data_IF_150298835037
#
_entry.id   IF_150298835037
#
_cell.length_a   1.000
_cell.length_b   1.000
_cell.length_c   1.000
_cell.angle_alpha   90.00
_cell.angle_beta   90.00
_cell.angle_gamma   90.00
#
_symmetry.space_group_name_H-M   'P 1'
#
loop_
_entity.id
_entity.type
_entity.pdbx_description
1 polymer ?
#
# COMPACT_ATOMS: atom_id res chain seq x y z
N UNK A 1 -15.40 7.21 -4.04
CA UNK A 1 -14.55 7.45 -4.10
C UNK A 1 -13.39 6.87 -3.44
N UNK A 2 -12.71 5.83 -3.56
CA UNK A 2 -11.32 5.65 -2.62
C UNK A 2 -10.31 6.40 -3.19
N UNK A 3 -9.53 7.04 -1.98
CA UNK A 3 -8.36 7.33 -1.94
C UNK A 3 -7.04 6.42 -1.47
N UNK A 4 -6.02 6.34 -2.41
CA UNK A 4 -4.78 5.61 -2.30
C UNK A 4 -3.63 6.23 -2.00
N UNK A 5 -2.63 6.12 -1.03
CA UNK A 5 -1.34 6.98 -1.13
C UNK A 5 -0.72 5.72 -1.49
N UNK A 6 0.44 6.13 -2.55
CA UNK A 6 1.39 5.02 -3.44
C UNK A 6 2.85 5.38 -2.79
N UNK A 7 3.52 5.10 -2.13
CA UNK A 7 4.55 4.88 -1.26
C UNK A 7 6.13 4.19 -2.39
N UNK A 8 6.81 4.83 -3.16
CA UNK A 8 7.63 4.02 -3.69
C UNK A 8 9.51 4.69 -4.16
N UNK A 9 10.21 4.42 -3.66
CA UNK A 9 11.36 4.72 -4.04
C UNK A 9 11.66 4.80 -5.80
N UNK A 10 11.64 4.00 -6.50
CA UNK A 10 11.53 3.37 -7.85
C UNK A 10 10.43 4.36 -8.78
N UNK A 11 11.09 5.42 -9.34
CA UNK A 11 9.92 6.33 -10.32
C UNK A 11 9.48 5.43 -11.40
N UNK A 12 9.73 4.73 -11.37
CA UNK A 12 9.31 3.80 -12.83
C UNK A 12 7.64 3.25 -12.33
N UNK A 13 8.60 2.18 -11.30
CA UNK A 13 7.02 1.27 -10.44
C UNK A 13 5.79 2.45 -9.53
N UNK A 14 6.21 3.46 -9.43
CA UNK A 14 5.69 4.30 -8.63
C UNK A 14 3.88 4.67 -9.63
N UNK A 15 5.09 5.24 -10.79
CA UNK A 15 3.94 5.87 -12.26
C UNK A 15 3.30 4.66 -12.75
N UNK A 16 4.06 3.93 -12.91
CA UNK A 16 2.78 2.28 -13.11
C UNK A 16 1.89 2.33 -12.53
N UNK A 17 1.98 1.94 -11.61
CA UNK A 17 1.21 1.51 -10.24
C UNK A 17 0.10 2.48 -10.04
N UNK A 18 0.85 4.13 -9.96
CA UNK A 18 -0.50 5.17 -10.18
C UNK A 18 -1.18 5.18 -10.89
N UNK A 19 -0.39 4.72 -11.97
CA UNK A 19 -1.70 4.81 -13.40
C UNK A 19 -2.72 4.20 -13.82
N UNK A 20 -2.08 2.55 -13.24
CA UNK A 20 -2.84 1.52 -13.07
C UNK A 20 -4.65 2.06 -12.48
N UNK A 21 -3.70 2.42 -10.80
CA UNK A 21 -5.15 2.61 -10.19
C UNK A 21 -6.20 3.95 -10.46
N UNK A 22 -5.53 4.77 -10.97
CA UNK A 22 -5.91 6.08 -11.52
C UNK A 22 -7.18 5.48 -12.80
N UNK A 23 -6.82 5.04 -13.59
CA UNK A 23 -7.52 4.28 -14.97
C UNK A 23 -8.86 3.52 -14.38
N UNK A 24 -8.44 2.87 -13.07
CA UNK A 24 -9.49 2.34 -12.59
C UNK A 24 -10.87 3.00 -11.59
N UNK A 25 -10.51 4.28 -11.75
CA UNK A 25 -11.30 5.21 -10.96
C UNK A 25 -11.14 5.31 -9.20
N UNK A 26 -9.59 5.43 -9.04
CA UNK A 26 -8.93 5.74 -7.60
C UNK A 26 -8.63 7.05 -7.80
N UNK A 27 -8.58 7.60 -6.53
CA UNK A 27 -7.84 8.74 -6.49
C UNK A 27 -6.42 8.54 -6.01
N UNK A 28 -5.30 9.06 -6.64
CA UNK A 28 -4.14 7.97 -5.69
C UNK A 28 -3.42 9.86 -6.22
N UNK A 29 -2.44 9.97 -4.61
CA UNK A 29 -1.72 10.20 -4.35
C UNK A 29 -0.59 9.50 -4.43
N UNK A 30 0.70 10.47 -4.75
CA UNK A 30 1.67 9.51 -5.11
C UNK A 30 3.23 9.95 -4.38
N UNK A 31 3.87 9.65 -3.90
CA UNK A 31 5.28 10.11 -3.20
C UNK A 31 6.34 9.18 -3.08
N UNK A 32 7.96 9.48 -3.18
CA UNK A 32 8.60 8.32 -2.98
C UNK A 32 9.52 9.14 -1.60
N UNK A 33 8.94 10.16 -1.10
CA UNK A 33 9.24 10.57 0.30
C UNK A 33 8.40 10.42 1.60
N UNK A 34 8.45 9.59 2.15
CA UNK A 34 8.40 9.09 3.67
C UNK A 34 7.60 10.15 4.57
N UNK A 35 8.75 11.42 4.77
CA UNK A 35 7.55 12.91 5.05
C UNK A 35 6.63 13.05 4.83
N UNK A 36 6.65 12.74 3.41
CA UNK A 36 5.56 13.54 2.51
C UNK A 36 4.55 12.84 2.43
N UNK A 37 4.53 11.38 3.21
CA UNK A 37 3.76 10.60 2.93
C UNK A 37 2.94 10.65 4.50
N UNK A 38 3.77 11.03 5.48
CA UNK A 38 3.00 10.83 6.76
C UNK A 38 2.32 12.23 6.85
N UNK A 39 2.38 13.69 5.76
CA UNK A 39 1.80 14.61 5.94
C UNK A 39 0.91 14.50 5.20
N UNK A 40 0.35 13.95 3.92
CA UNK A 40 -0.48 13.86 3.30
C UNK A 40 -1.33 12.53 4.20
N UNK A 41 -0.88 12.03 4.93
CA UNK A 41 -1.61 10.98 5.75
C UNK A 41 -2.20 11.80 7.40
N UNK A 42 -1.56 12.71 7.68
CA UNK A 42 -2.43 13.68 8.57
C UNK A 42 -3.37 14.78 7.78
N UNK A 43 -3.50 15.08 6.84
CA UNK A 43 -4.10 16.06 5.67
C UNK A 43 -5.37 15.29 5.08
N UNK A 44 -5.58 14.26 4.80
CA UNK A 44 -6.31 14.00 4.09
C UNK A 44 -6.83 12.41 4.56
N UNK A 45 -8.08 11.94 4.53
CA UNK A 45 -8.12 10.69 4.62
C UNK A 45 -7.54 9.54 3.43
N UNK A 46 -7.35 8.40 4.00
CA UNK A 46 -6.58 7.60 2.93
C UNK A 46 -7.59 6.19 3.65
N UNK A 47 -7.65 5.39 2.29
CA UNK A 47 -8.61 4.54 2.25
C UNK A 47 -7.70 3.27 2.42
N UNK A 48 -6.38 3.30 1.60
CA UNK A 48 -5.32 2.64 1.18
C UNK A 48 -4.30 2.68 1.15
N UNK A 49 -3.13 2.44 1.43
CA UNK A 49 -1.48 3.09 1.73
C UNK A 49 -0.93 1.81 0.80
N UNK A 50 -0.20 2.02 -0.26
CA UNK A 50 0.49 0.86 -1.00
C UNK A 50 2.34 1.43 -0.83
N UNK A 51 2.82 0.75 0.15
CA UNK A 51 4.17 0.73 0.13
C UNK A 51 4.80 -0.27 -0.60
N UNK A 52 6.31 0.27 -1.34
CA UNK A 52 7.36 -0.66 -2.00
C UNK A 52 7.88 -0.82 -0.57
N UNK A 53 8.19 -2.34 -0.77
CA UNK A 53 8.74 -3.32 0.54
C UNK A 53 10.37 -3.50 0.09
N UNK A 54 11.42 -3.18 0.23
CA UNK A 54 12.28 -3.10 -0.24
C UNK A 54 13.59 -3.90 0.87
N UNK A 55 14.49 -4.48 0.26
CA UNK A 55 15.05 -5.47 1.23
C UNK A 55 16.16 -4.52 2.16
N UNK A 56 16.42 -3.46 1.65
CA UNK A 56 17.58 -2.46 2.54
C UNK A 56 16.52 -1.73 3.54
N UNK A 57 15.65 -1.57 3.42
CA UNK A 57 14.84 -0.08 4.06
C UNK A 57 13.35 -0.99 5.14
N UNK A 58 13.52 -0.69 6.08
CA UNK A 58 12.65 -0.56 7.22
C UNK A 58 11.18 0.30 7.67
N UNK A 59 10.12 -0.55 7.04
CA UNK A 59 9.34 0.52 6.52
C UNK A 59 8.34 0.06 8.40
N UNK A 60 8.74 -0.50 9.01
CA UNK A 60 7.95 -0.77 10.33
C UNK A 60 7.35 0.82 11.03
N UNK A 61 8.30 1.62 11.77
CA UNK A 61 8.25 2.82 11.59
C UNK A 61 7.29 3.63 10.81
N UNK A 62 7.05 3.28 9.71
CA UNK A 62 6.31 4.10 9.00
C UNK A 62 4.80 3.55 9.01
N UNK A 63 4.52 2.25 9.12
CA UNK A 63 3.37 1.62 9.11
C UNK A 63 3.19 1.67 10.52
N UNK A 64 3.62 1.54 11.23
CA UNK A 64 3.00 2.03 12.87
C UNK A 64 2.48 3.50 12.96
N UNK A 65 3.33 4.46 11.55
CA UNK A 65 2.75 6.21 12.56
C UNK A 65 1.15 5.90 11.43
N UNK A 66 1.29 5.30 10.62
CA UNK A 66 -0.17 5.39 9.15
C UNK A 66 -1.46 4.67 10.51
N UNK A 67 -0.92 3.62 10.99
CA UNK A 67 -1.89 3.05 11.86
C UNK A 67 -2.40 3.83 12.81
N UNK A 68 -1.56 4.55 13.79
CA UNK A 68 -1.99 5.51 14.47
C UNK A 68 -2.48 6.70 14.22
N UNK A 69 -2.39 7.15 12.69
CA UNK A 69 -2.86 8.38 12.36
C UNK A 69 -4.10 7.87 11.76
N UNK A 70 -4.01 7.07 11.10
CA UNK A 70 -5.75 6.61 10.15
C UNK A 70 -5.58 4.78 10.92
N UNK A 71 -6.38 4.44 11.34
CA UNK A 71 -6.41 2.67 12.07
C UNK A 71 -7.31 2.44 11.14
N UNK A 72 -8.17 2.93 10.13
CA UNK A 72 -9.15 1.93 9.34
C UNK A 72 -8.09 1.85 7.97
N UNK A 73 -7.29 2.74 7.62
CA UNK A 73 -6.90 2.42 6.77
C UNK A 73 -5.91 1.02 6.28
N UNK A 74 -6.02 0.20 5.03
CA UNK A 74 -5.65 -0.62 4.42
C UNK A 74 -4.37 -0.07 4.08
N UNK A 75 -3.13 -1.16 4.29
CA UNK A 75 -2.05 -1.42 4.12
C UNK A 75 -1.21 -2.51 3.19
N UNK A 76 -0.89 -2.17 1.86
CA UNK A 76 -0.83 -3.07 1.04
C UNK A 76 0.80 -3.18 1.03
N UNK A 77 1.40 -4.42 0.98
CA UNK A 77 3.39 -4.10 0.93
C UNK A 77 3.12 -4.73 -0.94
N UNK A 78 4.00 -4.41 -1.37
CA UNK A 78 4.75 -4.44 -2.85
C UNK A 78 5.72 -4.50 -3.01
N UNK A 79 6.00 -5.70 -3.09
CA UNK A 79 7.91 -6.32 -3.37
C UNK A 79 8.15 -6.61 -4.91
N UNK A 80 9.34 -6.33 -5.15
CA UNK A 80 9.95 -7.02 -6.31
C UNK A 80 10.85 -7.94 -6.42
N UNK A 81 11.03 -8.64 -5.54
CA UNK A 81 12.02 -10.14 -5.20
C UNK A 81 11.18 -10.60 -3.99
N UNK A 82 11.60 -11.52 -3.90
CA UNK A 82 11.19 -13.04 -2.95
C UNK A 82 12.40 -12.45 -1.91
N UNK A 83 11.87 -12.80 -0.20
CA UNK A 83 12.76 -12.66 0.62
C UNK A 83 12.65 -11.39 1.15
N UNK A 84 11.49 -10.66 1.83
CA UNK A 84 11.09 -9.90 2.30
C UNK A 84 11.15 -9.92 3.74
N UNK A 85 11.77 -9.45 4.40
CA UNK A 85 11.44 -10.21 6.13
C UNK A 85 9.63 -10.06 6.32
N UNK A 86 10.25 -11.22 6.92
CA UNK A 86 8.71 -11.69 8.02
C UNK A 86 8.23 -10.89 8.61
N UNK A 87 8.52 -10.21 9.70
CA UNK A 87 8.34 -9.28 10.30
C UNK A 87 7.83 -7.88 9.50
N UNK A 88 8.37 -7.42 8.33
CA UNK A 88 7.78 -6.17 7.58
C UNK A 88 6.17 -6.82 7.12
N UNK A 89 6.15 -8.01 6.44
CA UNK A 89 4.95 -8.94 5.71
C UNK A 89 4.34 -8.55 6.71
N UNK A 90 3.99 -9.23 8.50
CA UNK A 90 3.27 -9.29 9.10
C UNK A 90 2.47 -7.68 9.28
N UNK A 91 2.74 -6.59 9.30
CA UNK A 91 2.92 -4.89 9.46
C UNK A 91 1.35 -4.94 7.75
N UNK A 92 1.83 -5.29 7.06
CA UNK A 92 0.38 -5.30 6.13
C UNK A 92 -0.52 -6.53 6.11
N UNK A 93 -1.34 -5.28 5.49
CA UNK A 93 -2.95 -6.58 5.44
C UNK A 93 -3.08 -7.14 4.37
N UNK A 94 -1.97 -7.30 3.11
CA UNK A 94 -2.04 -7.50 1.88
C UNK A 94 -0.41 -7.09 1.70
N UNK A 95 0.47 -8.58 0.59
CA UNK A 95 1.42 -8.55 0.17
C UNK A 95 1.17 -8.65 -1.22
N UNK A 96 1.81 -8.27 -1.91
CA UNK A 96 1.96 -8.68 -3.43
C UNK A 96 3.41 -8.56 -3.91
N UNK A 97 3.82 -9.44 -5.12
CA UNK A 97 4.80 -9.40 -5.82
C UNK A 97 4.84 -8.13 -6.71
N UNK A 98 5.44 -7.46 -6.97
CA UNK A 98 5.90 -6.72 -8.39
C UNK A 98 6.02 -7.77 -9.43
N UNK A 99 5.80 -7.07 -10.86
CA UNK A 99 5.70 -8.13 -11.77
C UNK A 99 4.64 -8.67 -12.69
N UNK A 100 3.79 -8.92 -11.64
CA UNK A 100 2.69 -9.38 -11.56
C UNK A 100 1.68 -8.67 -12.97
N UNK A 101 0.58 -9.24 -13.05
CA UNK A 101 -0.46 -8.46 -13.90
C UNK A 101 -1.09 -7.26 -13.17
N UNK A 102 -1.60 -6.37 -13.96
CA UNK A 102 -1.75 -5.17 -13.37
C UNK A 102 -3.12 -5.66 -12.28
N UNK A 103 -4.46 -6.37 -12.91
CA UNK A 103 -5.76 -6.71 -12.95
C UNK A 103 -5.36 -7.65 -10.98
N UNK A 104 -4.05 -8.06 -10.62
CA UNK A 104 -3.63 -8.38 -9.57
C UNK A 104 -4.10 -7.53 -8.71
N UNK A 105 -3.42 -6.62 -8.87
CA UNK A 105 -3.32 -5.74 -8.19
C UNK A 105 -4.45 -4.90 -7.31
N UNK A 106 -4.99 -4.85 -8.60
CA UNK A 106 -6.65 -4.34 -8.42
C UNK A 106 -7.61 -5.26 -7.80
N UNK A 107 -7.49 -6.65 -8.13
CA UNK A 107 -8.54 -7.46 -7.18
C UNK A 107 -7.74 -7.40 -5.68
N UNK A 108 -6.78 -7.38 -5.29
CA UNK A 108 -6.29 -7.46 -4.05
C UNK A 108 -6.37 -5.98 -3.39
N UNK A 109 -6.37 -5.26 -3.72
CA UNK A 109 -6.99 -3.83 -3.28
C UNK A 109 -8.31 -3.60 -2.83
N UNK A 110 -9.41 -4.06 -4.01
CA UNK A 110 -10.46 -4.45 -3.87
C UNK A 110 -10.90 -5.55 -2.46
N UNK A 111 -10.02 -6.53 -2.41
CA UNK A 111 -10.29 -7.17 -0.96
C UNK A 111 -9.88 -6.30 -0.06
N UNK A 112 -8.96 -6.29 0.57
CA UNK A 112 -8.72 -5.78 1.12
C UNK A 112 -9.27 -4.32 1.57
N UNK A 113 -9.73 -3.42 0.78
CA UNK A 113 -11.22 -2.58 0.90
C UNK A 113 -12.28 -3.04 1.58
N UNK A 114 -12.70 -4.01 0.90
CA UNK A 114 -13.60 -4.45 1.50
C UNK A 114 -13.70 -5.20 2.74
N UNK A 115 -13.18 -5.65 3.27
CA UNK A 115 -12.75 -6.76 4.44
C UNK A 115 -12.22 -5.22 5.47
N UNK A 116 -11.71 -3.89 5.05
CA UNK A 116 -11.82 -3.44 5.55
C UNK A 116 -12.96 -2.26 6.27
N UNK A 117 -13.57 -2.20 5.12
CA UNK A 117 -14.81 -1.52 5.07
C UNK A 117 -16.31 -2.37 6.23
N UNK A 118 -16.49 -3.44 5.96
CA UNK A 118 -16.69 -4.57 7.25
C UNK A 118 -15.81 -4.95 8.80
N UNK A 119 -15.06 -4.15 9.04
CA UNK A 119 -14.28 -4.08 9.93
C UNK A 119 -13.26 -5.27 9.89
N UNK A 120 -13.36 -6.18 9.33
CA UNK A 120 -12.88 -7.27 8.71
C UNK A 120 -11.22 -7.54 9.15
N UNK A 121 -10.48 -6.86 9.77
CA UNK A 121 -9.36 -6.76 9.31
C UNK A 121 -8.15 -8.01 9.70
N UNK A 122 -7.98 -8.63 8.52
CA UNK A 122 -7.41 -9.83 8.63
C UNK A 122 -5.67 -9.57 7.26
N UNK A 123 -5.19 -10.36 7.43
CA UNK A 123 -3.65 -10.55 6.62
C UNK A 123 -4.40 -11.48 5.43
N UNK A 124 -4.14 -10.57 4.48
CA UNK A 124 -4.57 -11.44 2.82
C UNK A 124 -3.41 -11.17 1.89
N UNK A 125 -2.87 -12.63 1.97
CA UNK A 125 -1.43 -12.82 0.72
C UNK A 125 -1.42 -13.46 -0.04
N UNK A 126 -1.19 -12.41 -1.08
CA UNK A 126 -1.02 -13.00 -2.90
C UNK A 126 0.14 -14.12 -3.13
N UNK A 127 0.07 -14.94 -3.59
CA UNK A 127 0.78 -15.71 -4.12
C UNK A 127 0.79 -15.92 -5.49
#
# INVERSE_FOLDING_TARGET
MHTVLCLDDSTRGLAEAAQTLRDSGYRVLATDDKATALNLAIETRLDAVILNCRRDRDNAGLVTALRILQPHTAVLMFSGYCGVPCDQLQLADACLQKGGEPSTLLQLLRAVLCQSRYGLCRSVKAR
#
